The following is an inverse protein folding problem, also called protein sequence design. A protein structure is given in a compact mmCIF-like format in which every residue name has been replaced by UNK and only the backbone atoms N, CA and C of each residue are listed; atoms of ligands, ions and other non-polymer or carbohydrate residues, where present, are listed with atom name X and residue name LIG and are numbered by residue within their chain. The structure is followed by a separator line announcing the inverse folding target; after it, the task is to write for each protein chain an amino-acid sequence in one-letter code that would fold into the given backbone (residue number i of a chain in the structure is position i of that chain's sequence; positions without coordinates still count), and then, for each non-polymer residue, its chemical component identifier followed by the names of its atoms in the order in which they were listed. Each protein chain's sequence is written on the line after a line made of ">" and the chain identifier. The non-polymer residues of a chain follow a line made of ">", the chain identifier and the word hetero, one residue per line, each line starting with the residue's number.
data_IF_848640236646
#
_entry.id   IF_848640236646
#
_cell.length_a   1.000
_cell.length_b   1.000
_cell.length_c   1.000
_cell.angle_alpha   90.00
_cell.angle_beta   90.00
_cell.angle_gamma   90.00
#
_symmetry.space_group_name_H-M   'P 1'
#
loop_
_entity.id
_entity.type
_entity.pdbx_description
1 polymer ?
#
# COMPACT_ATOMS: atom_id res chain seq x y z
N UNK A 1 -20.12 -22.07 0.26
CA UNK A 1 -19.80 -22.09 -1.01
C UNK A 1 -18.48 -21.46 -0.83
N UNK A 2 -17.25 -22.55 -1.09
CA UNK A 2 -15.94 -22.00 -0.96
C UNK A 2 -15.33 -20.95 -2.08
N UNK A 3 -14.54 -19.84 -1.71
CA UNK A 3 -14.09 -19.07 -2.79
C UNK A 3 -13.27 -20.47 -3.54
N UNK A 4 -12.55 -20.23 -5.03
CA UNK A 4 -11.22 -20.82 -5.34
C UNK A 4 -10.64 -20.10 -4.10
N UNK A 5 -9.34 -20.69 -3.28
CA UNK A 5 -8.34 -20.29 -2.87
C UNK A 5 -7.25 -19.58 -3.75
N UNK A 6 -7.77 -20.00 -5.38
CA UNK A 6 -6.79 -19.00 -6.43
C UNK A 6 -6.72 -17.31 -6.20
N UNK A 7 -5.43 -16.96 -6.71
CA UNK A 7 -5.16 -15.56 -7.18
C UNK A 7 -5.81 -15.17 -7.48
N UNK A 8 -6.63 -13.95 -7.11
CA UNK A 8 -7.53 -13.16 -8.10
C UNK A 8 -7.28 -12.05 -8.46
N UNK A 9 -8.44 -10.81 -9.45
CA UNK A 9 -7.99 -9.74 -9.39
C UNK A 9 -9.55 -9.10 -9.03
N UNK A 10 -9.32 -7.93 -8.40
CA UNK A 10 -10.38 -6.98 -7.78
C UNK A 10 -10.33 -5.85 -9.05
N UNK A 11 -11.55 -5.90 -9.26
CA UNK A 11 -11.91 -4.81 -10.79
C UNK A 11 -13.38 -4.12 -10.39
N UNK A 12 -12.75 -2.31 -10.38
CA UNK A 12 -13.67 -1.72 -9.99
C UNK A 12 -13.96 -0.44 -11.23
N UNK A 13 -15.28 -1.07 -11.61
CA UNK A 13 -16.00 -0.31 -12.67
C UNK A 13 -16.03 1.41 -12.12
N UNK A 14 -16.48 1.91 -13.12
CA UNK A 14 -16.43 3.63 -13.08
C UNK A 14 -18.27 3.95 -12.53
N UNK A 15 -19.00 2.93 -12.82
CA UNK A 15 -20.79 2.62 -12.88
C UNK A 15 -20.72 2.28 -11.32
N UNK A 16 -19.58 2.03 -10.51
CA UNK A 16 -19.96 1.70 -9.40
C UNK A 16 -19.53 0.07 -8.84
N UNK A 17 -19.02 -0.27 -7.49
CA UNK A 17 -19.59 -1.72 -7.41
C UNK A 17 -17.70 -2.64 -7.62
N UNK A 18 -17.89 -3.52 -7.23
CA UNK A 18 -16.59 -4.26 -6.95
C UNK A 18 -16.69 -6.15 -7.62
N UNK A 19 -15.91 -6.34 -8.87
CA UNK A 19 -16.27 -7.34 -9.50
C UNK A 19 -14.93 -8.06 -9.08
N UNK A 20 -15.17 -9.64 -8.90
CA UNK A 20 -14.15 -10.59 -8.53
C UNK A 20 -13.82 -11.37 -9.47
N UNK A 21 -12.69 -11.12 -10.40
CA UNK A 21 -12.39 -12.23 -11.90
C UNK A 21 -11.14 -12.99 -11.44
N UNK A 22 -11.39 -14.06 -12.23
CA UNK A 22 -10.36 -15.37 -12.13
C UNK A 22 -9.42 -14.96 -13.50
N UNK A 23 -8.13 -14.76 -13.34
CA UNK A 23 -7.30 -14.35 -14.46
C UNK A 23 -6.97 -15.93 -14.96
N UNK A 24 -7.33 -17.07 -14.51
CA UNK A 24 -6.74 -18.33 -14.78
C UNK A 24 -7.84 -18.70 -16.10
N UNK A 25 -8.90 -18.34 -15.36
CA UNK A 25 -10.37 -18.65 -16.46
C UNK A 25 -10.68 -17.94 -17.11
N UNK A 26 -10.00 -16.77 -17.15
CA UNK A 26 -10.60 -15.93 -17.87
C UNK A 26 -11.83 -14.96 -17.78
N UNK A 27 -12.65 -15.42 -16.50
CA UNK A 27 -13.70 -15.00 -16.38
C UNK A 27 -14.35 -14.15 -15.06
N UNK A 28 -15.27 -13.57 -14.77
CA UNK A 28 -15.83 -12.90 -13.63
C UNK A 28 -16.47 -13.94 -13.07
N UNK A 29 -16.09 -14.45 -11.56
CA UNK A 29 -16.69 -15.52 -10.92
C UNK A 29 -17.33 -14.90 -9.65
N UNK A 30 -17.39 -13.33 -9.18
CA UNK A 30 -18.38 -12.86 -8.46
C UNK A 30 -18.17 -11.49 -8.17
N UNK A 31 -19.72 -10.83 -8.22
CA UNK A 31 -20.20 -9.87 -7.99
C UNK A 31 -20.18 -9.46 -6.42
N UNK A 32 -19.14 -8.64 -6.50
CA UNK A 32 -19.03 -8.24 -4.70
C UNK A 32 -19.78 -7.68 -3.83
N UNK A 33 -20.57 -6.91 -4.30
CA UNK A 33 -21.66 -5.97 -4.16
C UNK A 33 -21.27 -4.06 -4.99
N UNK A 34 -22.57 -3.78 -4.73
CA UNK A 34 -22.35 -2.27 -4.84
C UNK A 34 -22.40 -1.59 -3.76
N UNK A 35 -21.12 -0.84 -3.96
CA UNK A 35 -20.32 0.17 -2.90
C UNK A 35 -20.71 1.99 -3.41
N UNK A 36 -22.16 1.81 -3.23
CA UNK A 36 -22.08 3.05 -3.65
C UNK A 36 -21.75 4.41 -3.09
N UNK A 37 -21.06 5.62 -3.75
CA UNK A 37 -20.50 6.52 -2.83
C UNK A 37 -19.16 6.17 -1.66
N UNK A 38 -18.81 4.91 -1.67
CA UNK A 38 -17.88 4.44 -1.13
C UNK A 38 -16.39 4.48 -1.84
N UNK A 39 -15.48 5.26 -1.40
CA UNK A 39 -14.08 4.73 -1.83
C UNK A 39 -13.04 3.57 -1.22
N UNK A 40 -12.41 2.48 -2.18
CA UNK A 40 -11.84 1.46 -1.56
C UNK A 40 -10.22 2.09 -1.11
N UNK A 41 -9.59 1.86 -0.09
CA UNK A 41 -8.15 2.28 -0.14
C UNK A 41 -7.54 1.24 0.41
N UNK A 42 -7.74 0.06 0.59
CA UNK A 42 -7.31 -1.30 1.09
C UNK A 42 -7.95 -2.45 0.69
N UNK A 43 -7.01 -3.60 0.75
CA UNK A 43 -7.37 -4.88 1.69
C UNK A 43 -6.45 -5.59 1.97
N UNK A 44 -7.25 -6.72 2.98
CA UNK A 44 -6.16 -7.39 3.31
C UNK A 44 -7.18 -8.70 3.19
N UNK A 45 -6.69 -9.51 3.06
CA UNK A 45 -7.51 -10.86 2.70
C UNK A 45 -9.10 -10.42 2.56
N UNK A 46 -10.01 -11.35 2.78
CA UNK A 46 -11.64 -10.59 2.62
C UNK A 46 -11.78 -9.40 3.26
N UNK A 47 -11.27 -8.54 3.96
CA UNK A 47 -11.04 -7.08 4.62
C UNK A 47 -11.14 -6.23 3.92
N UNK A 48 -11.85 -5.23 3.34
CA UNK A 48 -11.86 -4.31 2.88
C UNK A 48 -11.45 -3.02 3.39
N UNK A 49 -11.01 -2.00 3.56
CA UNK A 49 -11.00 -0.39 4.51
C UNK A 49 -11.76 0.30 2.87
N UNK A 50 -12.87 0.73 3.69
CA UNK A 50 -13.73 2.04 2.90
C UNK A 50 -13.90 3.26 3.32
N UNK A 51 -13.86 4.18 2.48
CA UNK A 51 -14.42 5.31 2.90
C UNK A 51 -15.58 6.10 2.10
N UNK A 52 -16.73 6.10 3.14
CA UNK A 52 -17.51 6.27 2.81
C UNK A 52 -18.37 7.77 2.25
N UNK A 53 -19.35 8.22 1.94
CA UNK A 53 -19.33 9.19 1.24
C UNK A 53 -19.71 10.67 2.11
N UNK A 54 -19.24 10.27 3.33
CA UNK A 54 -19.64 11.05 4.55
C UNK A 54 -18.22 11.09 5.33
N UNK A 55 -17.18 10.65 4.79
CA UNK A 55 -15.44 10.48 4.76
C UNK A 55 -15.41 10.00 6.22
N UNK A 56 -16.44 8.49 6.44
CA UNK A 56 -15.82 7.72 7.46
C UNK A 56 -15.13 6.35 7.24
N UNK A 57 -14.43 6.27 7.72
CA UNK A 57 -13.64 4.72 7.22
C UNK A 57 -14.58 3.92 8.41
N UNK A 58 -14.31 2.63 7.83
CA UNK A 58 -14.82 1.46 7.82
C UNK A 58 -13.79 0.08 7.12
N UNK A 59 -13.87 -1.19 8.22
CA UNK A 59 -13.62 -2.29 7.35
C UNK A 59 -14.44 -3.06 7.28
N UNK A 60 -14.98 -3.52 6.05
CA UNK A 60 -15.84 -4.60 5.57
C UNK A 60 -15.21 -5.73 5.29
N UNK A 61 -16.03 -6.98 5.83
CA UNK A 61 -16.01 -8.38 5.17
C UNK A 61 -16.49 -8.26 4.01
N UNK A 62 -15.82 -8.40 2.79
CA UNK A 62 -16.77 -8.44 1.81
C UNK A 62 -17.84 -9.27 1.23
N UNK A 63 -17.16 -10.86 2.19
CA UNK A 63 -18.69 -11.68 1.78
C UNK A 63 -19.49 -11.88 2.66
N UNK A 64 -19.01 -11.83 4.28
CA UNK A 64 -19.74 -11.57 5.56
C UNK A 64 -20.52 -10.14 5.49
N UNK A 65 -20.45 -9.65 5.06
CA UNK A 65 -20.65 -7.90 5.08
C UNK A 65 -20.49 -7.48 6.63
N UNK A 66 -20.15 -8.51 7.23
CA UNK A 66 -19.65 -7.62 8.91
C UNK A 66 -18.68 -6.68 8.90
N UNK A 67 -18.92 -5.52 9.19
CA UNK A 67 -18.58 -4.38 8.84
C UNK A 67 -17.96 -3.02 10.56
N UNK A 68 -16.63 -3.30 10.42
CA UNK A 68 -16.48 -2.56 11.63
C UNK A 68 -16.02 -0.86 11.84
N UNK A 69 -16.62 -0.49 12.51
CA UNK A 69 -16.31 0.98 12.01
C UNK A 69 -15.59 1.67 12.91
N UNK A 70 -14.44 2.63 11.87
CA UNK A 70 -12.91 2.80 12.57
C UNK A 70 -13.82 4.65 13.25
N UNK A 71 -12.66 5.20 14.19
CA UNK A 71 -12.60 6.33 14.39
C UNK A 71 -13.14 7.27 13.74
N UNK A 72 -13.61 8.73 13.74
CA UNK A 72 -13.38 9.56 12.51
C UNK A 72 -12.24 10.03 12.27
N UNK A 73 -11.76 10.28 11.29
CA UNK A 73 -10.60 11.03 11.00
C UNK A 73 -9.92 12.08 11.74
N UNK A 74 -11.15 12.99 12.18
CA UNK A 74 -10.77 14.02 13.00
C UNK A 74 -10.39 13.59 14.47
N UNK A 75 -10.65 12.48 14.81
CA UNK A 75 -9.89 12.07 15.79
C UNK A 75 -8.54 11.48 16.11
N UNK A 76 -7.91 12.39 15.75
CA UNK A 76 -6.28 12.32 16.25
C UNK A 76 -5.88 12.66 17.14
N UNK A 77 -5.30 11.61 18.32
CA UNK A 77 -4.45 12.07 19.46
C UNK A 77 -2.66 12.65 19.02
N UNK A 78 -3.30 14.19 19.14
CA UNK A 78 -1.92 14.99 18.95
C UNK A 78 -2.22 16.19 19.25
N UNK A 79 -1.53 16.77 19.75
CA UNK A 79 -1.17 18.78 19.79
C UNK A 79 -1.90 19.09 18.85
N UNK A 80 -1.86 18.56 17.71
CA UNK A 80 -2.44 19.79 16.35
C UNK A 80 -3.85 19.53 16.22
N UNK A 81 -5.24 20.73 16.22
CA UNK A 81 -6.43 19.93 16.49
C UNK A 81 -6.47 19.83 14.81
N UNK A 82 -6.75 18.19 14.24
CA UNK A 82 -7.92 18.32 13.14
C UNK A 82 -8.91 18.39 12.88
N UNK A 83 -9.50 19.27 12.21
CA UNK A 83 -11.12 19.54 12.27
C UNK A 83 -11.46 19.40 10.51
N UNK A 84 -12.68 19.27 10.55
CA UNK A 84 -13.56 18.98 9.09
C UNK A 84 -14.41 20.00 9.33
N UNK A 85 -14.62 20.97 8.28
CA UNK A 85 -14.81 22.36 7.92
C UNK A 85 -15.76 22.31 6.97
N UNK A 86 -15.93 21.64 6.13
CA UNK A 86 -17.05 21.40 5.16
C UNK A 86 -17.10 19.94 4.90
N UNK A 87 -17.95 20.00 3.57
CA UNK A 87 -18.32 18.72 2.51
C UNK A 87 -16.58 18.11 2.26
N UNK A 88 -16.54 17.16 2.84
CA UNK A 88 -14.86 16.82 2.23
C UNK A 88 -13.58 17.29 2.50
N UNK A 89 -13.93 18.46 2.73
CA UNK A 89 -12.55 19.22 3.48
C UNK A 89 -12.21 19.20 5.07
N UNK A 90 -11.05 19.38 5.07
CA UNK A 90 -10.33 19.09 6.58
C UNK A 90 -9.53 20.16 6.61
N UNK A 91 -8.86 20.30 7.70
CA UNK A 91 -8.10 21.51 7.92
C UNK A 91 -7.15 20.90 9.18
N UNK A 92 -5.89 21.37 9.48
CA UNK A 92 -5.13 21.13 10.32
C UNK A 92 -3.87 22.27 10.78
N UNK A 93 -3.94 22.16 12.39
CA UNK A 93 -3.10 23.47 12.63
C UNK A 93 -1.35 22.79 12.53
N UNK A 94 -0.79 23.88 11.87
CA UNK A 94 0.27 23.81 11.98
C UNK A 94 0.97 24.22 13.49
N UNK A 95 2.58 23.91 13.46
CA UNK A 95 3.26 24.45 14.72
C UNK A 95 3.41 25.62 15.32
N UNK A 96 2.58 26.85 14.48
CA UNK A 96 2.47 27.80 14.86
C UNK A 96 0.97 28.00 15.22
N UNK A 97 0.47 27.24 15.56
CA UNK A 97 -1.24 27.44 16.18
C UNK A 97 -2.13 27.84 14.69
N UNK A 98 -1.78 27.91 13.44
CA UNK A 98 -2.79 28.92 12.82
C UNK A 98 -3.02 27.61 11.86
N UNK A 99 -4.47 27.40 11.34
CA UNK A 99 -4.85 26.89 10.72
C UNK A 99 -4.26 27.13 9.64
N UNK A 100 -3.59 26.35 8.63
CA UNK A 100 -3.27 26.54 7.42
C UNK A 100 -3.88 25.98 6.74
N UNK A 101 -5.16 26.11 5.66
CA UNK A 101 -5.69 26.02 4.71
C UNK A 101 -4.99 25.56 3.91
N UNK A 102 -4.45 24.03 4.00
CA UNK A 102 -4.09 22.89 3.23
C UNK A 102 -5.26 22.14 3.00
N UNK A 103 -5.83 22.79 2.26
CA UNK A 103 -7.03 21.52 0.99
C UNK A 103 -6.61 20.14 1.02
N UNK A 104 -7.23 19.84 2.15
CA UNK A 104 -7.13 17.91 1.84
C UNK A 104 -8.58 17.93 1.82
N UNK A 105 -8.78 16.97 0.54
CA UNK A 105 -9.94 16.78 -0.08
C UNK A 105 -10.14 15.56 0.40
N UNK A 106 -11.42 14.37 0.97
CA UNK A 106 -11.37 13.21 1.04
C UNK A 106 -10.99 12.27 0.23
N UNK A 107 -11.04 12.61 -0.72
CA UNK A 107 -10.52 12.31 -2.16
C UNK A 107 -8.86 11.86 -2.35
N UNK A 108 -8.45 12.55 -1.70
CA UNK A 108 -6.79 12.62 -1.21
C UNK A 108 -6.48 11.59 -0.16
N UNK A 109 -7.93 10.82 0.42
CA UNK A 109 -7.48 9.69 1.40
C UNK A 109 -6.94 8.47 0.97
N UNK A 110 -5.82 8.10 1.43
CA UNK A 110 -5.48 6.39 1.40
C UNK A 110 -5.10 5.66 2.33
N UNK A 111 -4.92 4.53 2.69
CA UNK A 111 -4.54 4.05 3.67
C UNK A 111 -4.18 2.38 3.17
N UNK A 112 -3.56 1.43 4.25
CA UNK A 112 -3.05 1.06 4.41
C UNK A 112 -3.71 -0.41 5.30
N UNK A 113 -4.47 -2.00 5.06
CA UNK A 113 -5.12 -2.46 6.05
C UNK A 113 -4.42 -3.79 5.77
N UNK A 114 -3.89 -3.98 7.74
CA UNK A 114 -3.77 -5.46 8.05
C UNK A 114 -4.80 -5.83 8.87
N UNK A 115 -5.10 -7.39 8.46
CA UNK A 115 -6.26 -7.85 9.43
C UNK A 115 -5.90 -9.67 10.26
N UNK A 116 -5.92 -9.73 11.07
CA UNK A 116 -5.39 -11.13 11.31
C UNK A 116 -7.04 -11.58 11.65
N UNK A 117 -7.61 -12.60 10.75
CA UNK A 117 -8.86 -13.16 11.06
C UNK A 117 -8.47 -14.32 12.64
N UNK A 118 -7.36 -14.56 13.03
CA UNK A 118 -7.79 -15.60 13.84
C UNK A 118 -8.18 -15.52 15.14
N UNK A 119 -6.94 -13.73 15.45
CA UNK A 119 -7.04 -12.94 16.16
C UNK A 119 -7.90 -12.18 16.24
N UNK A 120 -8.98 -12.33 15.34
CA UNK A 120 -9.50 -11.30 14.78
C UNK A 120 -9.27 -10.00 15.54
N UNK A 121 -7.71 -9.57 15.08
CA UNK A 121 -7.11 -8.46 15.35
C UNK A 121 -6.88 -7.40 13.54
N UNK A 122 -6.53 -6.01 14.19
CA UNK A 122 -6.13 -5.36 12.52
C UNK A 122 -5.65 -4.34 12.99
N UNK A 123 -4.98 -3.70 12.12
CA UNK A 123 -3.96 -1.87 11.89
C UNK A 123 -4.50 -1.49 10.85
N UNK A 124 -4.73 -0.26 11.19
CA UNK A 124 -5.16 0.87 9.95
C UNK A 124 -4.24 1.95 9.87
N UNK A 125 -3.88 2.11 8.46
CA UNK A 125 -2.82 3.21 8.66
C UNK A 125 -3.61 4.46 7.15
N UNK A 126 -3.90 5.47 7.63
CA UNK A 126 -4.05 6.30 6.48
C UNK A 126 -3.43 7.74 6.55
N UNK A 127 -3.39 8.43 5.42
CA UNK A 127 -2.83 9.71 5.35
C UNK A 127 -3.65 10.32 4.25
N UNK A 128 -3.10 11.85 3.76
CA UNK A 128 -3.49 12.77 2.09
C UNK A 128 -2.38 12.59 1.84
N UNK A 129 -2.86 11.85 0.59
CA UNK A 129 -1.53 11.89 -0.60
C UNK A 129 -1.90 13.28 -1.37
N UNK A 130 -1.21 14.03 -0.72
CA UNK A 130 -0.86 15.32 -1.28
C UNK A 130 0.51 15.36 -2.56
N UNK A 131 0.37 16.87 -3.30
CA UNK A 131 1.70 16.73 -3.87
C UNK A 131 2.79 17.59 -3.13
N UNK A 132 3.72 16.67 -3.35
CA UNK A 132 5.07 17.58 -3.02
C UNK A 132 5.44 17.27 -1.12
N UNK A 133 4.53 17.14 0.23
CA UNK A 133 4.38 17.25 1.30
C UNK A 133 3.60 16.53 1.82
N UNK A 134 4.31 15.00 2.35
CA UNK A 134 3.36 14.75 3.52
C UNK A 134 4.06 14.85 5.11
N UNK A 135 3.59 15.55 5.53
CA UNK A 135 3.50 15.87 6.78
C UNK A 135 3.42 14.66 7.59
N UNK A 136 2.82 14.28 7.74
CA UNK A 136 1.83 12.48 9.46
C UNK A 136 1.55 11.84 7.96
N UNK A 137 1.13 10.49 8.55
CA UNK A 137 0.47 9.54 8.00
C UNK A 137 0.19 8.91 9.92
N UNK A 138 -1.49 8.42 10.19
CA UNK A 138 -2.07 7.90 11.07
C UNK A 138 -2.29 7.12 11.17
N UNK A 139 -2.11 6.18 12.31
CA UNK A 139 -2.44 4.99 12.64
C UNK A 139 -3.55 4.23 13.63
N UNK A 140 -4.48 3.16 13.84
CA UNK A 140 -4.81 3.01 14.77
C UNK A 140 -5.31 1.58 14.75
N UNK A 141 -5.32 1.09 15.97
CA UNK A 141 -5.79 -0.86 15.58
C UNK A 141 -6.83 -1.03 16.75
N UNK A 142 -6.91 -2.01 16.84
CA UNK A 142 -8.00 -2.68 17.53
C UNK A 142 -8.69 -2.10 19.22
N UNK A 143 -9.90 -1.86 19.76
CA UNK A 143 -10.03 -0.96 20.46
C UNK A 143 -9.70 0.78 20.64
N UNK A 144 -8.59 0.95 20.21
CA UNK A 144 -8.10 2.24 19.98
C UNK A 144 -9.89 3.07 19.72
N UNK A 145 -9.50 4.47 20.03
CA UNK A 145 -11.20 5.26 20.08
C UNK A 145 -10.36 6.61 19.25
N UNK A 146 -9.12 6.49 18.58
CA UNK A 146 -8.45 8.23 18.07
C UNK A 146 -7.26 7.37 17.29
N UNK A 147 -6.94 7.81 16.37
CA UNK A 147 -5.57 7.64 15.80
C UNK A 147 -4.35 8.50 16.26
N UNK A 148 -2.85 7.70 16.35
CA UNK A 148 -2.03 8.01 16.49
C UNK A 148 -1.24 8.82 15.38
N UNK A 149 -0.81 9.87 15.33
CA UNK A 149 0.07 10.35 14.36
C UNK A 149 1.55 9.73 14.26
N UNK A 150 2.37 9.66 13.15
CA UNK A 150 3.70 9.60 12.77
C UNK A 150 4.43 10.58 12.33
N UNK A 151 4.99 11.11 12.35
CA UNK A 151 5.97 12.80 12.11
C UNK A 151 6.51 11.65 10.63
N UNK A 152 6.21 12.68 9.37
CA UNK A 152 6.77 12.23 8.13
C UNK A 152 7.54 13.85 7.68
N UNK A 153 8.00 14.13 8.73
CA UNK A 153 8.59 15.76 8.45
C UNK A 153 9.24 15.66 9.56
N UNK A 154 11.01 15.82 9.25
CA UNK A 154 11.41 16.37 10.43
C UNK A 154 12.88 17.40 10.20
N UNK A 155 12.88 18.42 10.85
CA UNK A 155 13.52 19.87 10.21
C UNK A 155 14.74 19.52 10.28
N UNK A 156 15.51 18.48 11.59
CA UNK A 156 16.51 18.88 11.87
C UNK A 156 17.07 17.07 11.24
N UNK A 157 16.71 16.25 10.48
CA UNK A 157 16.78 15.30 10.06
C UNK A 157 16.07 14.78 8.74
N UNK A 158 16.98 15.85 7.79
CA UNK A 158 16.64 15.70 6.19
C UNK A 158 16.53 14.14 5.58
N UNK A 159 17.14 12.72 6.40
CA UNK A 159 17.40 11.26 6.27
C UNK A 159 15.33 10.98 6.14
N UNK A 160 14.95 11.63 7.15
CA UNK A 160 13.43 11.13 7.60
C UNK A 160 12.44 12.12 6.27
N UNK A 161 12.56 13.19 5.50
CA UNK A 161 11.65 13.85 5.06
C UNK A 161 11.28 13.06 4.00
N UNK A 162 9.66 13.13 3.94
CA UNK A 162 9.04 12.86 2.89
C UNK A 162 8.44 11.38 2.61
N UNK A 163 7.96 11.22 2.03
CA UNK A 163 6.89 10.17 2.19
C UNK A 163 6.68 9.57 0.31
N UNK A 164 7.62 8.14 0.04
CA UNK A 164 7.72 7.69 -1.17
C UNK A 164 7.01 6.60 -1.17
N UNK A 165 6.66 5.54 -0.12
CA UNK A 165 5.66 4.67 -0.17
C UNK A 165 5.54 3.83 1.34
N UNK A 166 4.65 3.39 1.88
CA UNK A 166 4.55 2.58 3.05
C UNK A 166 4.45 1.05 2.66
N UNK A 167 4.47 0.26 3.21
CA UNK A 167 3.93 -0.94 3.45
C UNK A 167 3.75 -1.48 4.99
N UNK A 168 2.43 -2.48 4.89
CA UNK A 168 2.08 -2.68 6.31
C UNK A 168 2.01 -4.42 6.14
N UNK A 169 3.01 -4.69 7.35
CA UNK A 169 2.97 -6.11 7.55
C UNK A 169 2.70 -6.29 9.03
N UNK A 170 1.36 -7.06 9.65
CA UNK A 170 1.03 -6.98 10.90
C UNK A 170 1.19 -6.12 11.75
N UNK A 171 1.67 -5.56 12.79
CA UNK A 171 2.09 -4.24 13.70
C UNK A 171 2.93 -3.49 12.82
N UNK A 172 4.12 -4.14 12.30
CA UNK A 172 5.54 -3.39 11.21
C UNK A 172 5.25 -2.48 9.90
N UNK A 173 5.17 -1.26 10.38
CA UNK A 173 4.72 -0.70 9.69
C UNK A 173 5.98 0.20 8.63
N UNK A 174 6.45 -0.11 7.34
CA UNK A 174 7.85 0.12 7.07
C UNK A 174 7.30 1.18 6.09
N UNK A 175 8.43 2.85 5.77
CA UNK A 175 7.71 3.68 5.71
C UNK A 175 9.62 4.50 4.56
N UNK A 176 9.48 4.24 3.31
CA UNK A 176 10.12 4.80 2.44
C UNK A 176 10.39 6.26 2.49
N UNK A 177 11.24 7.04 2.70
CA UNK A 177 11.38 8.35 2.19
C UNK A 177 11.84 8.73 1.04
N UNK A 178 11.70 10.41 0.50
CA UNK A 178 12.35 10.89 -0.84
C UNK A 178 13.61 10.47 -0.70
N UNK A 179 14.41 10.20 0.02
CA UNK A 179 15.90 9.76 -0.51
C UNK A 179 16.42 8.21 -0.38
N UNK A 180 15.05 7.59 -0.16
CA UNK A 180 15.18 5.94 -0.12
C UNK A 180 15.57 5.42 0.80
N UNK A 181 15.57 6.21 2.11
CA UNK A 181 16.13 5.65 3.23
C UNK A 181 14.01 4.78 3.83
N UNK A 182 14.29 3.62 4.24
CA UNK A 182 13.58 3.15 5.23
C UNK A 182 13.86 3.31 6.50
N UNK A 183 12.29 3.01 6.76
CA UNK A 183 12.06 3.55 8.34
C UNK A 183 11.36 2.23 8.69
N UNK A 184 11.30 1.42 9.53
CA UNK A 184 10.62 0.63 10.29
C UNK A 184 10.08 0.98 11.62
N UNK A 185 8.66 0.73 11.88
CA UNK A 185 7.84 1.09 12.74
C UNK A 185 7.00 0.29 13.86
N UNK A 186 7.37 -0.22 14.84
CA UNK A 186 6.36 -1.33 15.37
C UNK A 186 4.77 -0.50 16.12
N UNK A 187 4.09 -0.75 15.84
CA UNK A 187 2.60 -0.55 16.17
C UNK A 187 1.80 -0.91 17.06
N UNK A 188 2.41 -2.15 17.85
CA UNK A 188 1.93 -2.92 18.65
C UNK A 188 1.62 -1.89 20.02
N UNK A 189 2.66 -1.51 20.55
CA UNK A 189 2.65 -0.62 22.00
C UNK A 189 1.65 0.48 21.51
N UNK A 190 1.79 0.96 22.92
CA UNK A 190 0.22 2.15 23.43
C UNK A 190 0.33 3.19 22.34
N UNK A 191 1.73 3.44 21.68
CA UNK A 191 2.58 4.43 20.97
C UNK A 191 3.15 3.56 19.97
N UNK A 192 3.99 4.47 18.50
CA UNK A 192 4.44 3.88 17.79
C UNK A 192 6.18 3.99 18.45
N UNK A 193 6.69 2.42 17.71
CA UNK A 193 8.62 2.62 18.36
C UNK A 193 8.92 2.19 16.85
N UNK A 194 10.32 3.36 16.74
CA UNK A 194 11.02 2.87 15.85
C UNK A 194 12.27 1.60 15.84
N UNK A 195 12.23 0.88 15.22
CA UNK A 195 12.68 -0.84 15.36
C UNK A 195 14.19 -0.44 15.24
N UNK A 196 14.58 -0.18 13.92
CA UNK A 196 15.56 0.33 13.41
C UNK A 196 16.08 1.57 12.89
N UNK A 197 17.60 1.77 13.60
CA UNK A 197 17.87 3.47 12.68
C UNK A 197 17.62 3.00 10.93
N UNK A 198 16.75 4.48 10.58
CA UNK A 198 16.71 4.18 9.32
C UNK A 198 18.44 3.60 8.00
N UNK A 199 17.48 2.79 6.93
CA UNK A 199 18.71 2.65 6.08
C UNK A 199 18.18 2.38 5.21
N UNK A 200 19.74 3.14 4.19
CA UNK A 200 19.41 2.99 2.61
C UNK A 200 19.35 2.25 2.08
N UNK A 201 18.64 2.33 0.39
CA UNK A 201 17.85 1.42 -0.37
C UNK A 201 18.17 2.11 -1.59
N UNK A 202 19.48 1.61 -1.61
CA UNK A 202 20.24 2.75 -3.28
C UNK A 202 20.87 1.91 -4.33
N UNK A 203 20.61 1.97 -5.27
CA UNK A 203 20.45 0.79 -6.34
C UNK A 203 21.69 1.82 -7.10
N UNK A 204 22.37 1.20 -7.64
CA UNK A 204 23.57 1.81 -9.24
C UNK A 204 22.51 2.23 -9.96
N UNK A 205 21.58 1.96 -10.29
CA UNK A 205 20.30 2.65 -11.39
C UNK A 205 19.76 4.21 -11.18
N UNK A 206 19.08 3.70 -9.74
CA UNK A 206 18.39 5.10 -9.40
C UNK A 206 16.81 5.70 -10.03
N UNK A 207 16.29 4.38 -10.69
CA UNK A 207 15.23 4.56 -11.24
C UNK A 207 13.95 5.57 -10.43
N UNK A 208 13.82 6.42 -11.51
CA UNK A 208 12.65 7.47 -10.80
C UNK A 208 11.12 6.76 -10.10
N UNK A 209 11.29 5.45 -10.89
CA UNK A 209 9.95 4.42 -10.66
C UNK A 209 10.44 3.29 -9.79
N UNK A 210 10.58 3.39 -8.21
CA UNK A 210 11.07 2.69 -7.52
C UNK A 210 9.91 2.00 -6.33
N UNK A 211 9.92 1.26 -5.86
CA UNK A 211 8.83 0.66 -4.58
C UNK A 211 9.71 0.04 -3.77
N UNK A 212 9.09 -0.93 -2.96
CA UNK A 212 9.33 -1.38 -1.57
C UNK A 212 8.86 -2.76 -1.49
N UNK A 213 9.02 -3.19 -1.30
CA UNK A 213 8.19 -4.63 -0.78
C UNK A 213 8.88 -5.50 0.66
N UNK A 214 8.17 -6.02 1.20
CA UNK A 214 8.66 -6.89 2.76
C UNK A 214 8.24 -8.16 2.25
N UNK A 215 9.37 -9.40 2.40
CA UNK A 215 9.03 -10.89 2.13
C UNK A 215 8.32 -11.55 3.53
N UNK A 216 8.09 -12.82 3.08
CA UNK A 216 7.24 -13.94 4.03
C UNK A 216 8.63 -13.58 5.44
N UNK A 217 9.66 -13.65 5.16
CA UNK A 217 10.33 -13.36 6.21
C UNK A 217 10.96 -12.00 6.61
N UNK A 218 10.42 -11.26 6.25
CA UNK A 218 10.28 -10.01 6.26
C UNK A 218 11.59 -8.85 6.03
N UNK A 219 11.97 -9.24 5.38
CA UNK A 219 12.94 -8.82 4.52
C UNK A 219 12.78 -7.64 3.33
N UNK A 220 13.07 -6.66 3.53
CA UNK A 220 12.98 -5.67 2.59
C UNK A 220 13.67 -5.36 1.36
N UNK A 221 12.92 -5.44 0.36
CA UNK A 221 12.98 -5.39 -0.96
C UNK A 221 12.72 -3.92 -1.62
N UNK A 222 13.68 -3.94 -2.67
CA UNK A 222 13.83 -2.87 -3.61
C UNK A 222 13.20 -2.96 -4.79
N UNK A 223 12.49 -2.25 -5.46
CA UNK A 223 12.31 -2.70 -6.41
C UNK A 223 11.84 -1.81 -7.43
N UNK A 224 12.89 -1.85 -8.66
CA UNK A 224 12.56 -0.85 -9.77
C UNK A 224 11.75 -1.04 -11.01
N UNK A 225 11.57 -0.11 -11.85
CA UNK A 225 11.05 -0.68 -12.68
C UNK A 225 10.95 0.55 -13.93
N UNK A 226 10.86 0.01 -15.30
CA UNK A 226 10.87 1.30 -15.94
C UNK A 226 10.00 2.51 -15.88
N UNK A 227 10.42 3.45 -15.66
CA UNK A 227 9.04 4.44 -15.49
C UNK A 227 8.07 4.70 -16.31
N UNK A 228 8.35 4.48 -17.84
CA UNK A 228 7.33 5.08 -19.10
C UNK A 228 6.30 3.60 -19.01
N UNK A 229 7.28 2.23 -19.49
CA UNK A 229 6.67 1.68 -19.93
C UNK A 229 6.45 -0.08 -18.97
N UNK A 230 6.96 0.46 -17.59
CA UNK A 230 7.21 -0.57 -16.60
C UNK A 230 7.96 -2.21 -17.73
N UNK A 231 8.25 -2.27 -18.64
CA UNK A 231 8.80 -3.35 -19.23
C UNK A 231 9.67 -4.52 -18.53
N UNK A 232 10.61 -3.81 -17.96
CA UNK A 232 11.33 -4.76 -17.15
C UNK A 232 11.11 -4.08 -15.96
N UNK A 233 11.86 -4.95 -15.03
CA UNK A 233 11.51 -4.93 -13.08
C UNK A 233 12.95 -5.31 -12.95
N UNK A 234 13.59 -4.56 -11.73
CA UNK A 234 14.98 -5.34 -10.85
C UNK A 234 14.47 -5.08 -9.62
N UNK A 235 15.08 -6.18 -9.16
CA UNK A 235 14.57 -6.54 -7.76
C UNK A 235 15.97 -6.44 -6.37
N UNK A 236 16.11 -5.84 -5.79
CA UNK A 236 17.71 -5.78 -4.53
C UNK A 236 17.35 -6.02 -3.49
N UNK A 237 17.83 -7.06 -2.71
CA UNK A 237 18.45 -6.93 -1.57
C UNK A 237 19.19 -6.31 -0.64
N UNK A 238 18.97 -5.63 0.52
CA UNK A 238 20.35 -5.31 0.84
C UNK A 238 21.33 -5.67 1.42
N UNK A 239 22.55 -5.09 1.18
CA UNK A 239 23.67 -5.22 1.18
C UNK A 239 24.41 -5.65 2.38
N UNK A 240 24.57 -6.81 3.14
CA UNK A 240 24.99 -7.06 4.67
C UNK A 240 26.27 -6.71 4.95
N UNK A 241 27.33 -7.13 3.91
CA UNK A 241 28.62 -6.15 3.96
C UNK A 241 29.09 -4.49 3.86
N UNK A 242 28.00 -4.02 4.18
CA UNK A 242 28.50 -2.61 3.87
C UNK A 242 28.72 -2.43 5.73
N UNK A 243 29.42 -1.77 5.64
CA UNK A 243 30.29 -1.63 7.10
C UNK A 243 29.88 0.39 7.22
N UNK A 244 29.80 1.02 6.31
CA UNK A 244 28.87 2.21 6.28
C UNK A 244 27.67 2.47 4.88
N UNK A 245 26.68 2.14 5.14
CA UNK A 245 25.83 2.33 3.95
C UNK A 245 25.68 3.67 3.51
N UNK A 246 25.24 4.29 4.71
CA UNK A 246 25.20 5.99 4.64
C UNK A 246 26.15 6.88 3.95
N UNK A 247 27.41 6.25 3.32
CA UNK A 247 28.95 6.33 2.63
C UNK A 247 28.37 5.84 1.37
N UNK A 248 27.61 5.06 1.19
CA UNK A 248 28.08 4.03 -0.24
C UNK A 248 26.71 4.67 -1.09
N UNK A 249 27.55 4.77 -2.46
CA UNK A 249 26.82 5.45 -3.58
C UNK A 249 25.85 4.37 -4.00
N UNK A 250 25.85 2.95 -3.51
CA UNK A 250 25.32 2.06 -3.36
C UNK A 250 25.02 1.03 -2.64
N UNK A 251 23.66 0.72 -1.91
CA UNK A 251 23.55 -0.13 -0.88
C UNK A 251 22.74 -1.53 -0.90
N UNK A 252 22.76 -1.92 -1.96
CA UNK A 252 21.57 -2.84 -2.51
C UNK A 252 22.36 -4.14 -3.42
N UNK A 253 21.76 -5.44 -3.29
CA UNK A 253 22.80 -5.95 -4.26
C UNK A 253 21.11 -6.94 -4.95
N UNK A 254 21.63 -6.79 -6.23
CA UNK A 254 20.28 -7.08 -7.75
C UNK A 254 20.32 -8.97 -7.25
N UNK A 255 18.68 -8.77 -7.21
CA UNK A 255 18.53 -10.41 -7.23
C UNK A 255 17.68 -10.94 -8.70
N UNK A 256 18.07 -11.54 -8.60
CA UNK A 256 17.35 -12.90 -9.90
C UNK A 256 16.08 -13.58 -9.78
N UNK A 257 15.76 -13.97 -8.69
CA UNK A 257 14.84 -14.46 -8.07
C UNK A 257 13.99 -14.05 -6.47
N UNK A 258 13.13 -14.16 -6.24
CA UNK A 258 12.06 -14.24 -5.30
C UNK A 258 12.48 -15.26 -4.54
N UNK A 259 13.40 -16.23 -4.56
CA UNK A 259 13.43 -17.94 -3.74
C UNK A 259 12.23 -18.70 -3.60
N UNK A 260 11.30 -18.63 -4.86
CA UNK A 260 10.28 -19.76 -4.67
C UNK A 260 8.88 -18.83 -4.03
N UNK A 261 9.03 -17.41 -4.19
CA UNK A 261 7.98 -16.79 -3.36
C UNK A 261 7.01 -16.01 -4.71
N UNK A 262 6.60 -15.33 -4.50
CA UNK A 262 6.16 -14.07 -5.56
C UNK A 262 5.51 -12.91 -5.66
N UNK A 263 5.95 -11.71 -5.73
CA UNK A 263 5.25 -10.36 -5.50
C UNK A 263 4.44 -10.06 -5.85
N UNK A 264 3.07 -9.48 -4.19
CA UNK A 264 2.05 -8.66 -5.07
C UNK A 264 2.42 -6.99 -4.95
N UNK A 265 3.22 -6.64 -6.39
CA UNK A 265 3.47 -5.62 -6.01
C UNK A 265 2.69 -4.01 -5.23
N UNK A 266 1.58 -3.98 -5.37
CA UNK A 266 0.47 -3.26 -4.87
C UNK A 266 0.44 -3.17 -3.62
N UNK A 267 0.18 -4.29 -3.15
CA UNK A 267 -0.13 -4.75 -1.21
C UNK A 267 2.09 -4.53 -0.66
N UNK A 268 2.97 -4.24 -1.77
CA UNK A 268 3.84 -4.41 -0.90
C UNK A 268 4.50 -5.79 -0.40
N UNK A 269 3.64 -6.63 -0.99
CA UNK A 269 4.23 -7.95 0.17
C UNK A 269 5.02 -9.01 -0.84
N UNK A 270 4.96 -10.14 -0.27
CA UNK A 270 6.00 -11.11 -0.82
C UNK A 270 4.79 -12.46 -0.59
N UNK A 271 4.39 -13.15 -1.43
CA UNK A 271 3.46 -14.73 -0.78
C UNK A 271 4.08 -15.82 -1.32
N UNK A 272 4.43 -17.01 -0.78
CA UNK A 272 4.73 -18.62 -1.12
C UNK A 272 4.10 -18.95 -2.62
N UNK A 273 5.15 -19.09 -3.65
CA UNK A 273 4.46 -19.39 -5.06
C UNK A 273 3.23 -20.71 -4.22
N UNK A 274 2.96 -20.80 -4.98
CA UNK A 274 1.74 -21.80 -5.33
C UNK A 274 0.71 -21.67 -6.71
N UNK A 275 1.69 -23.09 -7.18
CA UNK A 275 0.86 -23.45 -8.89
C UNK A 275 -0.56 -23.30 -8.68
N UNK A 276 -0.85 -24.60 -7.43
CA UNK A 276 -2.28 -24.71 -7.49
C UNK A 276 -3.28 -23.69 -7.29
N UNK A 277 -2.91 -22.64 -6.77
CA UNK A 277 -3.41 -21.16 -6.72
C UNK A 277 -3.32 -20.49 -7.87
N UNK A 278 -2.05 -20.47 -8.92
CA UNK A 278 -1.90 -19.76 -9.57
C UNK A 278 -0.98 -18.38 -9.68
N UNK A 279 -0.45 -18.66 -8.61
CA UNK A 279 1.25 -18.29 -8.07
C UNK A 279 2.05 -19.02 -8.33
N UNK A 280 3.10 -18.17 -9.84
CA UNK A 280 3.69 -18.58 -10.38
C UNK A 280 4.90 -17.75 -9.37
N UNK A 281 6.29 -18.54 -9.14
CA UNK A 281 7.52 -18.20 -8.13
C UNK A 281 8.28 -17.64 -9.53
N UNK A 282 8.56 -16.21 -8.76
CA UNK A 282 9.52 -15.20 -8.95
C UNK A 282 9.09 -14.36 -9.95
N UNK A 283 7.59 -14.20 -9.55
CA UNK A 283 6.69 -13.40 -10.18
C UNK A 283 6.04 -12.08 -9.83
N UNK A 284 6.55 -11.06 -10.28
CA UNK A 284 5.78 -10.03 -9.92
C UNK A 284 4.14 -9.45 -10.66
N UNK A 285 3.20 -9.69 -9.82
CA UNK A 285 2.22 -8.97 -10.05
C UNK A 285 1.41 -7.44 -9.62
N UNK A 286 1.39 -7.18 -10.51
CA UNK A 286 0.93 -5.63 -10.75
C UNK A 286 0.25 -4.97 -11.05
N UNK A 287 -0.95 -4.14 -10.89
CA UNK A 287 -1.66 -3.01 -11.62
C UNK A 287 -0.77 -1.89 -11.84
N UNK A 288 -1.03 -1.23 -12.76
CA UNK A 288 -0.42 0.31 -13.22
C UNK A 288 -1.17 1.48 -12.28
N UNK A 289 -1.54 0.76 -11.05
CA UNK A 289 -2.51 2.11 -9.76
C UNK A 289 -1.75 2.15 -8.79
N UNK A 290 -1.75 3.49 -8.74
CA UNK A 290 -1.30 4.45 -7.40
C UNK A 290 -0.18 3.94 -6.81
N UNK A 291 1.05 4.61 -6.58
CA UNK A 291 1.98 5.21 -5.87
C UNK A 291 1.97 6.52 -5.25
N UNK A 292 1.91 6.81 -3.75
CA UNK A 292 1.92 8.09 -3.46
C UNK A 292 2.88 9.48 -4.44
N UNK A 293 2.10 10.91 -4.42
CA UNK A 293 2.75 11.83 -4.65
C UNK A 293 3.35 11.42 -6.50
N UNK A 294 2.41 10.38 -7.28
CA UNK A 294 2.91 10.00 -9.01
C UNK A 294 1.97 11.37 -9.92
N UNK A 295 2.79 11.77 -10.84
CA UNK A 295 1.84 13.18 -11.55
C UNK A 295 0.91 12.85 -12.89
N UNK A 296 0.67 11.90 -13.30
CA UNK A 296 -0.14 11.48 -14.58
C UNK A 296 -1.18 10.48 -14.15
N UNK A 297 -2.17 11.05 -15.75
CA UNK A 297 -2.94 10.39 -15.50
C UNK A 297 -3.03 9.09 -16.19
N UNK A 298 -2.98 7.57 -15.14
CA UNK A 298 -2.97 6.15 -15.00
C UNK A 298 -3.91 5.36 -15.95
N UNK A 299 -3.44 5.29 -17.21
CA UNK A 299 -3.85 3.89 -17.60
C UNK A 299 -3.56 2.94 -16.81
N UNK A 300 -4.78 2.18 -16.56
CA UNK A 300 -4.75 0.34 -16.05
C UNK A 300 -4.38 -0.87 -16.70
N UNK A 301 -3.38 -1.11 -15.97
CA UNK A 301 -2.37 -2.60 -16.99
C UNK A 301 -2.24 -3.11 -16.04
N UNK A 302 -3.08 -4.40 -16.30
CA UNK A 302 -2.72 -5.66 -15.33
C UNK A 302 -1.82 -6.48 -16.01
N UNK A 303 -0.71 -6.73 -14.99
CA UNK A 303 0.39 -7.47 -15.67
C UNK A 303 1.11 -8.53 -14.71
N UNK A 304 1.84 -9.17 -15.57
CA UNK A 304 2.76 -10.36 -14.63
C UNK A 304 3.92 -10.31 -15.20
N UNK A 305 4.90 -9.62 -14.40
CA UNK A 305 6.49 -9.94 -15.06
C UNK A 305 7.19 -11.18 -14.27
N UNK A 306 7.66 -12.29 -14.92
CA UNK A 306 8.58 -13.05 -13.87
C UNK A 306 10.35 -12.69 -14.43
N UNK A 307 10.46 -12.87 -13.09
CA UNK A 307 12.07 -11.97 -13.23
C UNK A 307 12.91 -12.91 -13.07
N UNK A 308 13.11 -14.17 -12.88
CA UNK A 308 13.77 -15.10 -13.20
C UNK A 308 14.09 -15.42 -15.15
N UNK A 309 12.85 -15.54 -15.71
CA UNK A 309 12.33 -15.31 -17.27
C UNK A 309 12.68 -14.29 -17.96
N UNK A 310 12.32 -13.03 -17.04
CA UNK A 310 12.56 -11.74 -17.60
C UNK A 310 11.15 -11.54 -19.04
N UNK A 311 10.46 -12.57 -18.52
CA UNK A 311 8.96 -12.60 -19.36
C UNK A 311 8.10 -11.97 -18.18
N UNK A 312 6.81 -11.15 -19.94
CA UNK A 312 6.01 -10.11 -19.82
C UNK A 312 4.82 -10.47 -20.30
N UNK A 313 3.77 -10.28 -19.13
CA UNK A 313 2.08 -10.98 -19.67
C UNK A 313 1.46 -9.81 -19.05
N UNK A 314 0.81 -9.59 -20.27
CA UNK A 314 -0.40 -7.98 -19.96
C UNK A 314 -1.96 -8.99 -20.38
N UNK A 315 -2.24 -8.54 -19.12
CA UNK A 315 -4.26 -9.06 -19.53
C UNK A 315 -4.88 -8.08 -20.27
N UNK A 316 -4.39 -7.74 -21.66
CA UNK A 316 -4.98 -6.25 -22.44
C UNK A 316 -6.30 -6.86 -23.43
N UNK A 317 -6.47 -8.18 -23.26
CA UNK A 317 -7.14 -9.00 -24.11
C UNK A 317 -8.82 -8.51 -23.67
N UNK A 318 -9.02 -8.47 -22.02
CA UNK A 318 -10.43 -8.30 -21.76
C UNK A 318 -10.62 -6.87 -21.76
N UNK A 319 -12.19 -6.29 -22.46
CA UNK A 319 -12.20 -5.35 -22.80
C UNK A 319 -13.02 -4.65 -21.28
N UNK A 320 -12.20 -4.27 -20.41
CA UNK A 320 -12.10 -3.70 -19.44
C UNK A 320 -12.49 -2.26 -19.71
N UNK A 321 -12.84 -1.67 -20.67
CA UNK A 321 -13.29 -0.25 -20.57
C UNK A 321 -14.13 0.18 -19.42
N UNK A 322 -13.85 1.23 -19.20
CA UNK A 322 -14.69 1.51 -17.97
C UNK A 322 -14.41 0.95 -16.22
N UNK A 323 -13.46 0.12 -16.24
CA UNK A 323 -12.48 0.25 -14.88
C UNK A 323 -11.71 1.56 -14.19
N UNK A 324 -12.18 2.03 -13.28
CA UNK A 324 -11.25 3.49 -12.23
C UNK A 324 -10.22 2.62 -11.61
N UNK A 325 -10.08 1.12 -10.70
CA UNK A 325 -9.38 0.50 -10.57
C UNK A 325 -9.11 -0.76 -10.63
N UNK A 326 -7.86 -1.45 -10.42
CA UNK A 326 -8.21 -2.89 -10.15
C UNK A 326 -6.70 -3.24 -9.39
N UNK A 327 -6.75 -4.47 -8.40
CA UNK A 327 -5.76 -5.14 -7.31
C UNK A 327 -5.94 -6.34 -7.76
N UNK A 328 -4.77 -6.65 -7.31
CA UNK A 328 -4.62 -7.95 -6.84
C UNK A 328 -4.88 -8.34 -5.49
N UNK A 329 -6.07 -9.84 -5.44
CA UNK A 329 -6.51 -9.95 -4.48
C UNK A 329 -5.87 -11.59 -4.07
N UNK A 330 -5.48 -12.25 -2.67
CA UNK A 330 -5.33 -13.07 -2.23
C UNK A 330 -6.33 -13.37 -1.05
N UNK A 331 -7.87 -14.57 -1.36
CA UNK A 331 -8.74 -14.63 -0.52
C UNK A 331 -7.96 -14.69 1.27
N UNK A 332 -8.44 -14.05 2.27
CA UNK A 332 -8.23 -14.47 3.54
C UNK A 332 -8.61 -16.27 3.67
N UNK A 333 -7.81 -16.84 4.86
CA UNK A 333 -7.99 -18.64 4.85
C UNK A 333 -8.95 -18.29 5.94
#
# INVERSE_FOLDING_TARGET
>A
MTLSESLGLMLFPKEGGCMLFNPKEGKIERKLGDFPGCRFLANSGNWWLVLDSGCNLSIVDVFSKETIHLPPLESIRSSNCFKRVGDKRFLRLDSTNTFVEQDSDADDVRGLLWVDEGAKDYVVVWFFDREYDHDYTSFCKKGDTHYTDIPLFYPDNHWFKGLSEMVLTGYSLYITTSRRFVRVLDLSGSSFKEITRPFPMLSCHESCDSSIAVTTSGQVLLVESDPWNRTWFRVYKKNPDLERPDSSCHTVLEVDSLGGEALLLDLGVTVPANLALGIEPDSIYFTRHYRPSHWSGRDLDICVYNLASKSFNRFSDLDFKGLTDARWFLPGN
#
